data_IF_321155547382
#
_entry.id   IF_321155547382
#
_cell.length_a   1.000
_cell.length_b   1.000
_cell.length_c   1.000
_cell.angle_alpha   90.00
_cell.angle_beta   90.00
_cell.angle_gamma   90.00
#
_symmetry.space_group_name_H-M   'P 1'
#
loop_
_entity.id
_entity.type
_entity.pdbx_description
1 polymer ?
#
# COMPACT_ATOMS: atom_id res chain seq x y z
N UNK A 1 4.75 8.79 14.65
CA UNK A 1 4.16 8.40 13.49
C UNK A 1 3.91 7.10 13.84
N UNK A 2 4.82 6.02 14.54
CA UNK A 2 4.01 4.86 14.70
C UNK A 2 2.97 4.14 15.67
N UNK A 3 3.07 5.15 17.04
CA UNK A 3 2.40 5.51 17.86
C UNK A 3 1.02 5.55 17.63
N UNK A 4 1.21 6.87 16.42
CA UNK A 4 -0.40 7.05 16.15
C UNK A 4 -1.18 5.75 15.69
N UNK A 5 -0.61 4.51 14.82
CA UNK A 5 -1.14 3.54 14.55
C UNK A 5 -1.62 2.10 15.87
N UNK A 6 -1.16 2.30 16.70
CA UNK A 6 -1.49 1.31 17.94
C UNK A 6 -0.02 0.35 17.45
N UNK A 7 0.94 0.15 16.97
CA UNK A 7 1.40 -1.00 16.97
C UNK A 7 2.05 -0.86 18.82
N UNK A 8 2.22 -2.19 19.43
CA UNK A 8 3.19 -2.01 20.95
C UNK A 8 4.18 -2.19 20.56
N UNK A 9 4.95 -2.39 19.33
CA UNK A 9 6.71 -2.48 19.18
C UNK A 9 6.56 -2.12 17.52
N UNK A 10 6.97 -0.83 17.52
CA UNK A 10 7.36 0.40 16.64
C UNK A 10 8.86 -0.66 15.54
N UNK A 11 9.80 -1.27 16.35
CA UNK A 11 10.66 -1.77 15.52
C UNK A 11 10.55 -3.09 14.69
N UNK A 12 9.93 -4.15 15.81
CA UNK A 12 9.39 -5.49 15.11
C UNK A 12 8.23 -5.06 13.65
N UNK A 13 7.64 -4.10 13.54
CA UNK A 13 6.42 -3.92 12.43
C UNK A 13 7.58 -3.21 11.14
N UNK A 14 8.46 -2.41 11.64
CA UNK A 14 9.34 -1.93 10.50
C UNK A 14 10.45 -3.25 9.96
N UNK A 15 11.02 -4.05 11.05
CA UNK A 15 11.81 -5.05 10.40
C UNK A 15 10.88 -6.08 9.40
N UNK A 16 9.79 -6.54 10.01
CA UNK A 16 8.27 -7.48 9.45
C UNK A 16 7.93 -7.18 7.71
N UNK A 17 8.10 -5.88 7.57
CA UNK A 17 7.22 -5.20 6.62
C UNK A 17 7.68 -4.20 5.64
N UNK A 18 9.02 -3.63 5.86
CA UNK A 18 9.72 -2.50 4.57
C UNK A 18 11.20 -3.17 4.85
N UNK A 19 11.04 -3.16 3.32
CA UNK A 19 12.21 -3.52 2.73
C UNK A 19 13.44 -2.99 3.23
N UNK A 20 14.55 -3.62 3.27
CA UNK A 20 16.07 -3.10 3.73
C UNK A 20 16.79 -1.86 2.81
N UNK A 21 16.07 -1.99 1.66
CA UNK A 21 16.71 -0.58 0.83
C UNK A 21 15.70 0.49 0.83
N UNK A 22 14.26 0.80 1.72
CA UNK A 22 13.46 1.72 2.37
C UNK A 22 14.02 2.05 3.48
N UNK A 23 15.01 1.38 4.41
CA UNK A 23 15.19 1.58 5.89
C UNK A 23 16.43 2.37 5.62
N UNK A 24 16.72 3.63 6.10
CA UNK A 24 18.15 4.54 6.60
C UNK A 24 18.03 3.76 8.15
N UNK A 25 19.14 3.45 8.68
CA UNK A 25 19.33 3.64 10.32
C UNK A 25 20.35 4.05 10.54
N UNK A 26 21.46 4.48 9.67
CA UNK A 26 22.59 5.15 10.31
C UNK A 26 22.94 6.36 9.61
N UNK A 27 22.58 7.23 9.12
CA UNK A 27 23.11 8.59 8.87
C UNK A 27 22.02 9.95 9.21
N UNK A 28 22.61 10.75 10.75
CA UNK A 28 22.45 11.15 11.29
C UNK A 28 21.50 11.98 12.31
N UNK A 29 20.55 11.45 12.44
CA UNK A 29 19.28 11.94 13.88
C UNK A 29 19.67 10.61 14.68
N UNK A 30 20.50 10.99 15.75
CA UNK A 30 21.05 10.31 17.26
C UNK A 30 20.06 11.49 17.91
N UNK A 31 18.54 11.00 18.76
CA UNK A 31 18.12 11.75 19.34
C UNK A 31 18.46 11.58 20.65
N UNK A 32 18.70 12.33 21.42
CA UNK A 32 19.63 12.28 23.17
C UNK A 32 18.25 12.65 24.09
N UNK A 33 17.67 11.76 24.64
CA UNK A 33 16.82 11.63 25.45
C UNK A 33 17.07 12.70 26.71
N UNK A 34 16.70 12.90 27.75
CA UNK A 34 16.63 13.71 28.70
C UNK A 34 17.29 13.07 29.74
N UNK A 35 17.47 11.88 29.65
CA UNK A 35 18.55 10.89 30.31
C UNK A 35 19.79 10.51 29.79
N UNK A 36 20.03 11.43 28.72
CA UNK A 36 21.69 11.23 28.24
C UNK A 36 21.89 9.53 27.02
N UNK A 37 20.71 9.26 26.52
CA UNK A 37 20.32 8.07 26.03
C UNK A 37 20.61 8.18 24.32
N UNK A 38 21.40 7.74 23.79
CA UNK A 38 21.24 7.87 22.19
C UNK A 38 20.39 6.88 21.82
N UNK A 39 19.39 7.42 21.08
CA UNK A 39 18.29 6.55 20.31
C UNK A 39 18.75 7.12 18.94
N UNK A 40 18.90 5.65 18.27
CA UNK A 40 18.55 5.16 16.77
C UNK A 40 17.33 5.01 15.82
N UNK A 41 16.95 6.17 15.58
CA UNK A 41 15.26 5.47 15.33
C UNK A 41 15.74 5.18 13.43
N UNK A 42 14.68 4.12 12.99
CA UNK A 42 14.60 4.28 11.73
C UNK A 42 13.92 5.04 11.05
N UNK A 43 14.85 5.51 10.11
CA UNK A 43 14.31 6.59 9.01
C UNK A 43 14.12 5.63 7.82
N UNK A 44 12.53 5.73 7.26
CA UNK A 44 11.77 5.62 6.54
C UNK A 44 11.63 6.49 5.41
N UNK A 45 11.49 6.09 4.00
CA UNK A 45 10.93 6.67 2.77
C UNK A 45 9.62 6.28 2.76
N UNK A 46 9.21 7.22 1.22
CA UNK A 46 7.41 7.38 1.28
C UNK A 46 7.14 5.48 0.52
N UNK A 47 8.18 5.23 -0.01
CA UNK A 47 7.75 3.67 -0.39
C UNK A 47 7.95 2.63 0.83
N UNK A 48 9.06 2.57 1.67
CA UNK A 48 8.51 2.19 2.80
C UNK A 48 7.76 2.05 3.63
N UNK A 49 7.08 3.77 3.82
CA UNK A 49 5.95 3.59 4.50
C UNK A 49 4.48 3.62 3.53
N UNK A 50 4.44 3.47 2.54
CA UNK A 50 3.16 2.53 2.16
C UNK A 50 3.71 0.92 2.35
N UNK A 51 4.70 0.48 1.66
CA UNK A 51 5.25 -0.87 2.70
C UNK A 51 4.76 -0.99 3.91
N UNK A 52 4.68 -0.73 4.87
CA UNK A 52 4.18 -0.31 6.01
C UNK A 52 2.69 0.13 6.52
N UNK A 53 1.96 0.43 5.43
CA UNK A 53 0.17 0.55 5.78
C UNK A 53 -0.17 -0.29 4.99
N UNK A 54 0.32 -0.61 3.81
CA UNK A 54 -0.52 -1.80 3.04
C UNK A 54 -0.15 -3.20 3.88
N UNK A 55 0.71 -3.32 4.25
CA UNK A 55 0.57 -5.01 5.41
C UNK A 55 0.18 -4.31 6.60
N UNK A 56 -0.21 -3.88 7.11
CA UNK A 56 -0.50 -3.41 8.79
C UNK A 56 -2.18 -4.24 8.45
N UNK A 57 -2.15 -5.14 9.75
CA UNK A 57 -3.30 -5.66 10.08
C UNK A 57 -4.01 -4.56 10.51
N UNK A 58 -3.90 -4.23 11.46
CA UNK A 58 -4.74 -2.63 12.21
C UNK A 58 -5.93 -2.49 11.06
N UNK A 59 -7.10 -2.17 11.79
CA UNK A 59 -8.34 -1.76 11.32
C UNK A 59 -8.24 -0.46 10.52
N UNK A 60 -7.73 0.41 10.85
CA UNK A 60 -7.04 2.15 11.16
C UNK A 60 -6.42 1.68 9.60
N UNK A 61 -5.46 1.12 9.46
CA UNK A 61 -4.70 0.58 8.43
C UNK A 61 -5.31 0.17 7.14
N UNK A 62 -6.18 -0.62 7.52
CA UNK A 62 -7.12 -1.17 6.14
C UNK A 62 -8.08 -0.04 6.08
N UNK A 63 -8.55 1.06 6.59
CA UNK A 63 -9.58 1.91 6.29
C UNK A 63 -8.68 2.93 5.31
N UNK A 64 -7.42 3.08 5.73
CA UNK A 64 -6.61 3.82 4.85
C UNK A 64 -5.88 3.66 3.34
N UNK A 65 -5.70 1.77 3.57
CA UNK A 65 -5.78 1.25 2.21
C UNK A 65 -6.52 0.61 1.67
N UNK A 66 -8.42 0.72 2.06
CA UNK A 66 -9.39 1.41 1.63
C UNK A 66 -9.53 2.48 0.46
N UNK A 67 -8.97 3.40 0.82
CA UNK A 67 -8.83 4.93 0.74
C UNK A 67 -8.15 5.28 -0.52
N UNK A 68 -6.94 4.82 -0.01
CA UNK A 68 -5.33 4.75 -1.33
C UNK A 68 -5.55 3.69 -2.52
N UNK A 69 -6.19 2.02 -2.04
CA UNK A 69 -6.29 1.66 -2.79
C UNK A 69 -7.93 1.14 -3.34
N UNK A 70 -8.76 2.23 -2.95
CA UNK A 70 -10.35 2.50 -2.81
C UNK A 70 -10.86 1.67 -4.49
N UNK A 71 -10.99 0.67 -4.67
CA UNK A 71 -11.04 -0.57 -5.82
C UNK A 71 -12.28 0.46 -6.52
N UNK A 72 -13.26 1.45 -6.10
CA UNK A 72 -13.85 2.59 -6.83
C UNK A 72 -13.13 3.17 -7.50
N UNK A 73 -12.11 3.85 -6.97
CA UNK A 73 -11.02 4.91 -7.57
C UNK A 73 -10.41 4.38 -8.73
N UNK A 74 -9.66 2.87 -8.15
CA UNK A 74 -9.19 2.24 -10.02
C UNK A 74 -9.61 1.85 -10.14
N UNK A 75 -10.61 1.02 -10.39
CA UNK A 75 -12.06 0.94 -11.19
C UNK A 75 -12.55 1.84 -12.19
N UNK A 76 -12.32 3.25 -11.43
CA UNK A 76 -12.52 4.19 -12.21
C UNK A 76 -11.47 4.40 -13.02
N UNK A 77 -10.69 4.88 -12.78
CA UNK A 77 -9.23 5.17 -13.53
C UNK A 77 -9.32 3.94 -14.89
N UNK A 78 -9.01 2.87 -14.60
CA UNK A 78 -9.67 2.00 -15.54
C UNK A 78 -10.42 2.10 -16.54
N UNK A 79 -11.67 2.24 -16.20
CA UNK A 79 -12.98 2.56 -17.00
C UNK A 79 -12.17 3.71 -18.14
N UNK A 80 -11.79 4.93 -17.51
CA UNK A 80 -11.31 6.27 -17.88
C UNK A 80 -10.04 6.05 -19.33
N UNK A 81 -9.44 5.01 -18.58
CA UNK A 81 -8.65 5.19 -19.72
C UNK A 81 -8.85 3.82 -20.65
N UNK A 82 -9.88 3.03 -21.09
CA UNK A 82 -10.26 2.11 -21.48
C UNK A 82 -10.45 0.66 -21.43
N UNK A 83 -9.03 0.56 -20.29
CA UNK A 83 -8.88 -0.79 -20.12
C UNK A 83 -9.95 -1.52 -19.69
N UNK A 84 -10.97 -0.92 -19.03
CA UNK A 84 -12.28 -1.37 -18.67
C UNK A 84 -13.55 -1.23 -19.22
N UNK A 85 -14.50 -1.63 -19.44
CA UNK A 85 -16.07 -0.98 -19.87
C UNK A 85 -16.58 0.06 -18.97
N UNK A 86 -16.66 1.25 -19.76
CA UNK A 86 -17.55 1.96 -18.79
C UNK A 86 -19.19 2.20 -19.47
N UNK A 87 -19.37 1.14 -20.12
CA UNK A 87 -20.98 1.19 -20.49
C UNK A 87 -21.63 0.13 -19.23
N UNK A 88 -22.65 1.09 -18.26
CA UNK A 88 -23.24 0.37 -17.41
C UNK A 88 -24.29 -0.32 -18.69
N UNK A 89 -24.09 -1.63 -17.85
CA UNK A 89 -24.73 -2.97 -18.02
C UNK A 89 -23.99 -4.39 -17.63
N UNK A 90 -24.56 -5.36 -17.94
CA UNK A 90 -23.95 -6.71 -18.01
C UNK A 90 -22.19 -6.65 -17.68
N UNK A 91 -21.83 -5.96 -18.96
CA UNK A 91 -20.55 -5.74 -19.36
C UNK A 91 -19.43 -4.94 -18.39
N UNK A 92 -20.13 -4.04 -17.34
CA UNK A 92 -19.49 -3.25 -16.72
C UNK A 92 -18.51 -4.05 -15.57
N UNK A 93 -16.96 -3.30 -15.88
CA UNK A 93 -15.87 -3.95 -15.15
C UNK A 93 -15.21 -4.96 -16.32
N UNK A 94 -15.95 -5.53 -16.94
CA UNK A 94 -15.23 -6.45 -18.02
C UNK A 94 -14.08 -5.86 -18.66
N UNK A 95 -13.29 -6.34 -19.43
CA UNK A 95 -11.77 -6.08 -19.84
C UNK A 95 -12.32 -5.50 -21.30
N UNK A 96 -11.63 -4.67 -21.92
CA UNK A 96 -11.72 -4.13 -23.32
C UNK A 96 -10.75 -5.42 -24.21
N UNK A 97 -11.19 -5.12 -25.35
CA UNK A 97 -10.19 -5.88 -26.47
C UNK A 97 -9.04 -5.93 -26.26
N UNK A 98 -8.51 -4.52 -26.46
CA UNK A 98 -7.41 -3.62 -25.65
C UNK A 98 -6.27 -3.90 -24.60
N UNK A 99 -7.05 -4.34 -23.92
CA UNK A 99 -6.51 -4.62 -22.40
C UNK A 99 -6.13 -6.58 -22.23
N UNK A 100 -6.98 -6.74 -22.82
CA UNK A 100 -6.89 -8.55 -22.89
C UNK A 100 -5.49 -8.50 -24.14
N UNK A 101 -5.55 -8.01 -25.26
CA UNK A 101 -4.58 -7.70 -25.99
C UNK A 101 -2.80 -7.00 -25.28
N UNK A 102 -3.29 -6.49 -24.92
CA UNK A 102 -1.92 -6.27 -23.41
C UNK A 102 -1.69 -7.09 -22.49
N UNK A 103 -2.46 -8.28 -22.37
CA UNK A 103 -2.20 -9.02 -21.52
C UNK A 103 -2.11 -8.60 -20.13
N UNK A 104 -3.00 -7.28 -19.49
CA UNK A 104 -3.27 -6.82 -18.84
C UNK A 104 -4.76 -7.71 -17.29
N UNK A 105 -4.94 -8.66 -18.08
CA UNK A 105 -6.20 -8.94 -18.21
C UNK A 105 -6.69 -10.41 -18.72
N UNK A 106 -6.99 -11.21 -17.30
CA UNK A 106 -7.45 -12.55 -18.50
C UNK A 106 -8.80 -13.34 -17.56
N UNK A 107 -9.94 -13.54 -18.65
CA UNK A 107 -11.09 -13.89 -18.14
C UNK A 107 -10.70 -15.73 -17.75
N UNK A 108 -11.39 -15.39 -16.90
CA UNK A 108 -11.72 -16.86 -15.69
C UNK A 108 -13.52 -17.20 -15.84
N UNK A 109 -13.71 -18.26 -16.87
CA UNK A 109 -14.17 -18.75 -17.13
C UNK A 109 -15.13 -19.88 -15.40
N UNK A 110 -15.71 -19.09 -14.53
CA UNK A 110 -16.04 -19.35 -13.75
C UNK A 110 -17.41 -20.31 -14.35
N UNK A 111 -17.34 -21.76 -14.16
CA UNK A 111 -18.43 -22.51 -14.15
C UNK A 111 -18.96 -22.64 -12.55
N UNK A 112 -20.16 -21.84 -13.24
CA UNK A 112 -20.78 -22.21 -11.52
C UNK A 112 -21.66 -23.51 -11.54
#
# INVERSE_FOLDING_TARGET
>A
MAAALGYANTKDALAKHVDPEDKRQDDGVAICDPMGREQHPTIINESGLYSLVLSSKLPTAKKFRHWVTGAKRLFARLREEGYLIRRRGADYNMPTQKAMELGLFEVKETSV
#
